data_IF_767547179183
#
_entry.id   IF_767547179183
#
_cell.length_a   1.000
_cell.length_b   1.000
_cell.length_c   1.000
_cell.angle_alpha   90.00
_cell.angle_beta   90.00
_cell.angle_gamma   90.00
#
_symmetry.space_group_name_H-M   'P 1'
#
loop_
_entity.id
_entity.type
_entity.pdbx_description
1 polymer ?
#
# COMPACT_ATOMS: atom_id res chain seq x y z
N UNK A 1 -73.51 21.09 -38.89
CA UNK A 1 -72.52 21.80 -38.48
C UNK A 1 -71.34 21.26 -37.68
N UNK A 2 -70.51 20.53 -38.17
CA UNK A 2 -69.76 19.23 -37.62
C UNK A 2 -68.86 19.76 -37.78
N UNK A 3 -67.93 19.92 -36.45
CA UNK A 3 -66.27 20.57 -36.75
C UNK A 3 -65.47 19.36 -36.07
N UNK A 4 -64.37 18.76 -37.16
CA UNK A 4 -63.78 18.07 -37.23
C UNK A 4 -62.50 17.79 -35.97
N UNK A 5 -62.23 16.70 -34.94
CA UNK A 5 -61.10 16.75 -34.15
C UNK A 5 -59.64 16.32 -34.78
N UNK A 6 -59.11 17.12 -34.38
CA UNK A 6 -57.67 16.73 -34.84
C UNK A 6 -56.60 17.07 -33.81
N UNK A 7 -55.96 16.16 -32.33
CA UNK A 7 -55.31 16.38 -32.20
C UNK A 7 -54.10 15.51 -32.45
N UNK A 8 -53.10 16.11 -33.62
CA UNK A 8 -52.20 15.11 -33.81
C UNK A 8 -51.09 14.97 -32.35
N UNK A 9 -50.99 13.87 -31.65
CA UNK A 9 -49.81 13.77 -30.65
C UNK A 9 -48.59 13.03 -31.31
N UNK A 10 -47.92 14.31 -31.11
CA UNK A 10 -46.11 13.87 -31.35
C UNK A 10 -45.27 12.89 -30.58
N UNK A 11 -45.47 10.99 -30.41
CA UNK A 11 -45.10 10.30 -29.77
C UNK A 11 -43.22 10.89 -30.96
N UNK A 12 -42.65 11.62 -29.15
CA UNK A 12 -41.02 11.87 -29.63
C UNK A 12 -40.90 10.41 -29.05
N UNK A 13 -39.72 9.77 -30.29
CA UNK A 13 -39.12 8.58 -30.29
C UNK A 13 -38.39 9.00 -28.97
N UNK A 14 -38.13 8.71 -27.94
CA UNK A 14 -37.18 8.61 -26.99
C UNK A 14 -36.11 7.38 -27.03
N UNK A 15 -35.50 7.66 -27.77
CA UNK A 15 -34.02 6.61 -28.07
C UNK A 15 -33.65 6.33 -26.31
N UNK A 16 -33.76 5.23 -25.94
CA UNK A 16 -33.78 4.44 -25.18
C UNK A 16 -32.01 3.58 -25.27
N UNK A 17 -30.93 4.74 -24.53
CA UNK A 17 -29.68 4.44 -24.24
C UNK A 17 -29.86 3.46 -23.56
N UNK A 18 -29.58 1.49 -24.15
CA UNK A 18 -29.65 0.36 -23.62
C UNK A 18 -29.03 1.01 -22.35
N UNK A 19 -29.19 0.36 -21.15
CA UNK A 19 -29.23 0.54 -20.11
C UNK A 19 -27.24 -0.23 -19.58
N UNK A 20 -26.71 0.80 -18.98
CA UNK A 20 -25.04 0.44 -18.52
C UNK A 20 -25.31 -0.58 -17.61
N UNK A 21 -25.39 -2.18 -18.15
CA UNK A 21 -25.05 -2.72 -17.16
C UNK A 21 -23.77 -2.31 -16.67
N UNK A 22 -23.51 -2.15 -15.20
CA UNK A 22 -22.29 -2.26 -13.91
C UNK A 22 -22.08 -4.24 -13.96
N UNK A 23 -21.35 -4.30 -14.94
CA UNK A 23 -20.59 -6.03 -15.11
C UNK A 23 -19.90 -6.04 -13.37
N UNK A 24 -20.35 -7.30 -12.67
CA UNK A 24 -19.45 -7.29 -11.99
C UNK A 24 -17.35 -7.49 -12.58
N UNK A 25 -16.99 -7.48 -11.46
CA UNK A 25 -15.74 -7.80 -11.78
C UNK A 25 -15.52 -8.77 -12.28
N UNK A 26 -15.63 -9.89 -11.76
CA UNK A 26 -15.43 -11.33 -12.52
C UNK A 26 -15.99 -11.26 -14.00
N UNK A 27 -16.82 -10.36 -14.94
CA UNK A 27 -16.93 -10.44 -15.81
C UNK A 27 -15.96 -9.39 -16.77
N UNK A 28 -14.82 -9.15 -16.49
CA UNK A 28 -13.63 -8.24 -17.20
C UNK A 28 -13.29 -9.58 -18.04
N UNK A 29 -12.76 -9.12 -19.21
CA UNK A 29 -11.63 -10.29 -19.98
C UNK A 29 -10.00 -9.15 -19.25
N UNK A 30 -9.06 -10.47 -18.68
CA UNK A 30 -8.42 -10.24 -18.49
C UNK A 30 -7.24 -9.75 -19.89
N UNK A 31 -6.47 -8.91 -19.49
CA UNK A 31 -5.49 -7.99 -20.21
C UNK A 31 -4.15 -8.29 -20.40
N UNK A 32 -3.53 -7.58 -21.02
CA UNK A 32 -2.01 -7.33 -20.79
C UNK A 32 -2.03 -6.87 -19.97
N UNK A 33 -0.52 -6.62 -18.92
CA UNK A 33 -0.62 -6.50 -17.83
C UNK A 33 -1.39 -6.24 -16.78
N UNK A 34 -2.15 -7.31 -16.88
CA UNK A 34 -3.20 -7.32 -15.99
C UNK A 34 -2.20 -8.42 -14.68
N UNK A 35 -2.59 -8.09 -13.32
CA UNK A 35 -1.90 -9.36 -12.88
C UNK A 35 -2.64 -10.51 -11.78
N UNK A 36 -3.14 -11.51 -12.04
CA UNK A 36 -4.17 -12.34 -11.52
C UNK A 36 -3.75 -13.71 -9.93
N UNK A 37 -4.35 -14.26 -9.75
CA UNK A 37 -4.15 -15.01 -8.51
C UNK A 37 -4.55 -16.12 -9.23
N UNK A 38 -3.37 -17.18 -9.47
CA UNK A 38 -4.43 -18.53 -9.98
C UNK A 38 -4.15 -19.74 -8.58
N UNK A 39 -5.03 -20.56 -8.70
CA UNK A 39 -5.55 -21.64 -8.27
C UNK A 39 -5.18 -23.00 -8.62
N UNK A 40 -3.79 -23.56 -8.85
CA UNK A 40 -3.37 -24.88 -9.57
C UNK A 40 -4.14 -25.71 -8.38
N UNK A 41 -4.74 -26.82 -9.30
CA UNK A 41 -5.35 -28.13 -8.13
C UNK A 41 -4.18 -28.65 -8.43
N UNK A 42 -4.21 -29.55 -6.88
CA UNK A 42 -3.55 -30.64 -6.79
C UNK A 42 -3.92 -32.11 -6.05
N UNK A 43 -2.96 -33.59 -6.28
CA UNK A 43 -3.99 -33.91 -5.92
C UNK A 43 -4.29 -34.47 -4.39
N UNK A 44 -3.69 -33.63 -3.38
CA UNK A 44 -3.89 -33.31 -1.67
C UNK A 44 -4.57 -32.07 -1.55
N UNK A 45 -4.11 -30.69 -1.53
CA UNK A 45 -4.41 -29.61 -1.63
C UNK A 45 -4.38 -28.80 -2.98
N UNK A 46 -4.92 -27.31 -3.34
CA UNK A 46 -4.63 -26.52 -4.18
C UNK A 46 -3.38 -25.84 -3.83
N UNK A 47 -2.78 -25.42 -4.61
CA UNK A 47 -1.64 -23.94 -4.17
C UNK A 47 -2.61 -22.47 -5.35
N UNK A 48 -1.48 -22.05 -4.42
CA UNK A 48 -1.90 -20.23 -4.97
C UNK A 48 -0.56 -19.60 -5.05
N UNK A 49 -0.77 -18.66 -6.65
CA UNK A 49 0.32 -18.29 -7.30
C UNK A 49 0.07 -16.95 -7.54
N UNK A 50 0.87 -15.54 -7.33
CA UNK A 50 -0.11 -14.83 -7.92
C UNK A 50 1.03 -14.67 -9.25
N UNK A 51 0.60 -14.06 -10.42
CA UNK A 51 1.31 -13.43 -11.56
C UNK A 51 2.31 -12.90 -11.47
N UNK A 52 3.42 -12.68 -12.18
CA UNK A 52 3.79 -11.17 -12.66
C UNK A 52 2.24 -11.03 -13.71
N UNK A 53 3.28 -9.64 -13.94
CA UNK A 53 2.19 -8.53 -15.18
C UNK A 53 2.06 -9.21 -16.19
N UNK A 54 1.07 -9.95 -16.78
CA UNK A 54 1.12 -10.81 -17.83
C UNK A 54 1.44 -9.62 -19.56
N UNK A 55 1.90 -10.64 -19.84
CA UNK A 55 2.78 -10.06 -21.33
C UNK A 55 2.46 -10.81 -22.64
N UNK A 56 1.96 -10.31 -23.33
CA UNK A 56 1.58 -11.39 -24.87
C UNK A 56 2.55 -12.04 -25.61
N UNK A 57 3.22 -12.43 -25.13
CA UNK A 57 4.21 -13.25 -25.67
C UNK A 57 4.67 -14.77 -25.18
N UNK A 58 4.79 -15.64 -26.67
CA UNK A 58 4.82 -16.80 -26.66
C UNK A 58 5.91 -17.52 -25.26
N UNK A 59 6.93 -16.64 -25.31
CA UNK A 59 7.73 -17.32 -24.56
C UNK A 59 7.62 -16.94 -22.62
N UNK A 60 6.79 -16.17 -22.82
CA UNK A 60 6.44 -15.82 -20.97
C UNK A 60 5.42 -16.90 -20.42
N UNK A 61 6.06 -17.31 -19.47
CA UNK A 61 5.29 -18.91 -18.68
C UNK A 61 6.01 -18.59 -17.36
N UNK A 62 4.38 -18.97 -16.62
CA UNK A 62 4.47 -18.65 -15.35
C UNK A 62 4.56 -19.59 -14.41
N UNK A 63 5.70 -20.23 -14.14
CA UNK A 63 5.72 -21.41 -13.23
C UNK A 63 4.66 -21.04 -11.91
N UNK A 64 4.25 -22.14 -11.90
CA UNK A 64 3.39 -22.78 -10.71
C UNK A 64 4.06 -23.44 -9.15
N UNK A 65 3.28 -23.40 -7.76
CA UNK A 65 4.04 -24.41 -7.19
C UNK A 65 4.44 -25.69 -7.39
N UNK A 66 3.73 -26.20 -7.73
CA UNK A 66 3.60 -27.56 -8.55
C UNK A 66 4.93 -28.13 -9.56
N UNK A 67 5.82 -26.82 -9.47
CA UNK A 67 6.74 -27.00 -10.70
C UNK A 67 6.14 -27.32 -12.07
N UNK A 68 4.80 -27.39 -12.80
CA UNK A 68 4.25 -27.00 -13.37
C UNK A 68 3.82 -25.39 -13.95
N UNK A 69 3.93 -25.16 -15.54
CA UNK A 69 3.63 -23.89 -16.12
C UNK A 69 2.56 -23.42 -16.62
N UNK A 70 2.21 -22.36 -16.80
CA UNK A 70 1.21 -21.78 -17.76
C UNK A 70 1.25 -20.45 -18.54
N UNK A 71 1.16 -20.45 -19.72
CA UNK A 71 1.49 -19.30 -20.65
C UNK A 71 0.62 -18.58 -20.21
N UNK A 72 1.03 -16.70 -20.63
CA UNK A 72 -0.10 -15.68 -20.54
C UNK A 72 -1.29 -15.97 -21.28
N UNK A 73 -0.78 -16.47 -22.74
CA UNK A 73 -1.22 -15.95 -23.97
C UNK A 73 -2.39 -17.12 -23.77
N UNK A 74 -2.96 -17.93 -22.28
CA UNK A 74 -3.39 -18.79 -22.08
C UNK A 74 -4.45 -18.56 -21.39
N UNK A 75 -4.59 -17.41 -20.36
CA UNK A 75 -4.86 -16.33 -19.64
C UNK A 75 -5.37 -14.86 -19.87
N UNK A 76 -5.00 -14.74 -21.00
CA UNK A 76 -4.86 -13.02 -21.86
C UNK A 76 -6.34 -13.45 -22.43
N UNK A 77 -7.62 -12.77 -22.04
CA UNK A 77 -8.83 -13.22 -23.08
C UNK A 77 -9.28 -14.02 -21.97
N UNK A 78 -9.23 -14.69 -21.35
CA UNK A 78 -10.57 -15.11 -20.34
C UNK A 78 -10.79 -14.76 -19.39
N UNK A 79 -11.67 -14.72 -18.44
CA UNK A 79 -12.65 -13.83 -17.72
C UNK A 79 -11.91 -14.56 -16.41
N UNK A 80 -12.38 -13.80 -14.91
CA UNK A 80 -12.26 -14.37 -13.82
C UNK A 80 -13.04 -15.59 -13.74
N UNK A 81 -12.67 -16.31 -13.04
CA UNK A 81 -13.48 -17.91 -12.43
C UNK A 81 -13.06 -18.69 -13.76
N UNK A 82 -12.55 -18.46 -14.96
CA UNK A 82 -12.51 -19.46 -15.93
C UNK A 82 -11.33 -20.86 -15.54
N UNK A 83 -11.23 -21.34 -16.01
CA UNK A 83 -10.13 -22.57 -16.18
C UNK A 83 -9.13 -22.88 -17.14
N UNK A 84 -8.07 -22.89 -17.00
CA UNK A 84 -7.21 -23.04 -18.12
C UNK A 84 -6.36 -24.68 -17.43
N UNK A 85 -5.38 -25.63 -18.59
CA UNK A 85 -4.71 -26.21 -18.03
C UNK A 85 -3.52 -26.01 -17.95
N UNK A 86 -2.59 -26.30 -17.25
CA UNK A 86 -1.32 -26.80 -16.90
C UNK A 86 -0.16 -27.37 -17.88
N UNK A 87 0.76 -26.89 -17.98
CA UNK A 87 1.80 -28.08 -18.75
C UNK A 87 1.99 -29.33 -18.16
N UNK A 88 1.53 -29.73 -16.84
CA UNK A 88 1.12 -31.11 -16.28
C UNK A 88 -0.58 -31.84 -16.78
N UNK A 89 -1.03 -31.30 -16.86
CA UNK A 89 -2.41 -31.57 -17.71
C UNK A 89 -3.90 -31.30 -16.20
N UNK A 90 -3.27 -30.24 -15.37
CA UNK A 90 -4.16 -29.92 -13.79
C UNK A 90 -4.41 -28.90 -14.60
N UNK A 91 -5.93 -28.87 -13.86
CA UNK A 91 -6.77 -27.82 -13.71
C UNK A 91 -5.98 -26.16 -12.79
N UNK A 92 -6.27 -25.29 -13.38
CA UNK A 92 -5.83 -24.19 -12.84
C UNK A 92 -7.49 -22.86 -13.30
N UNK A 93 -7.64 -22.51 -11.62
CA UNK A 93 -9.23 -21.89 -12.12
C UNK A 93 -8.12 -20.30 -11.87
N UNK A 94 -8.83 -18.97 -12.89
CA UNK A 94 -8.32 -17.80 -12.67
C UNK A 94 -8.98 -16.82 -11.41
N UNK A 95 -7.93 -16.25 -10.65
CA UNK A 95 -8.82 -15.43 -9.67
C UNK A 95 -8.46 -14.01 -10.06
N UNK A 96 -9.28 -13.18 -9.23
CA UNK A 96 -8.94 -11.54 -9.25
C UNK A 96 -8.48 -11.68 -7.92
N UNK A 97 -7.53 -10.93 -7.66
CA UNK A 97 -6.32 -10.98 -6.43
C UNK A 97 -7.53 -9.40 -5.49
N UNK A 98 -7.60 -9.89 -4.54
CA UNK A 98 -8.23 -8.44 -3.61
C UNK A 98 -6.58 -7.94 -3.49
N UNK A 99 -7.08 -6.59 -2.89
CA UNK A 99 -5.56 -6.02 -2.63
C UNK A 99 -5.19 -6.46 -1.23
N UNK A 100 -5.62 -7.48 -0.39
CA UNK A 100 -4.79 -8.06 0.71
C UNK A 100 -4.35 -9.27 0.09
N UNK A 101 -5.01 -10.19 -0.63
CA UNK A 101 -3.93 -11.43 -1.38
C UNK A 101 -3.02 -10.37 -2.33
N UNK A 102 -3.20 -9.68 -2.89
CA UNK A 102 -2.26 -8.94 -4.03
C UNK A 102 -0.77 -9.00 -2.73
N UNK A 103 -0.99 -7.94 -1.65
CA UNK A 103 0.31 -7.58 -0.70
C UNK A 103 1.10 -8.83 -0.46
N UNK A 104 0.23 -10.16 -0.54
CA UNK A 104 0.69 -10.85 1.03
C UNK A 104 1.23 -11.84 -0.07
N UNK A 105 0.95 -11.92 -1.18
CA UNK A 105 1.60 -13.47 -2.79
C UNK A 105 2.33 -12.40 -3.07
N UNK A 106 2.34 -11.49 -2.92
CA UNK A 106 3.66 -10.46 -3.98
C UNK A 106 4.96 -10.89 -3.20
N UNK A 107 6.01 -10.92 -4.00
CA UNK A 107 7.37 -10.95 -3.49
C UNK A 107 7.94 -9.66 -2.50
N UNK A 108 7.95 -10.10 -1.32
CA UNK A 108 8.43 -8.91 -0.52
C UNK A 108 9.90 -8.73 -0.70
N UNK A 109 10.43 -7.09 -0.67
CA UNK A 109 11.61 -6.91 -0.46
C UNK A 109 12.29 -6.52 1.39
N UNK A 110 11.14 -5.85 2.02
CA UNK A 110 11.23 -5.39 3.00
C UNK A 110 9.70 -6.24 4.07
N UNK A 111 10.07 -6.70 5.39
CA UNK A 111 8.37 -6.78 6.06
C UNK A 111 7.39 -5.75 5.65
N UNK A 112 6.19 -6.22 5.41
CA UNK A 112 5.36 -5.69 5.42
C UNK A 112 4.67 -5.12 6.93
N UNK A 113 3.92 -3.84 6.93
CA UNK A 113 2.90 -3.84 7.67
C UNK A 113 1.60 -4.69 7.04
N UNK A 114 1.00 -5.53 7.84
CA UNK A 114 0.12 -6.37 6.72
C UNK A 114 -1.27 -5.94 6.68
N UNK A 115 -1.75 -6.40 5.63
CA UNK A 115 -3.02 -5.38 5.52
C UNK A 115 -3.98 -4.98 6.31
N UNK A 116 -4.62 -5.98 7.39
CA UNK A 116 -5.15 -5.37 8.75
C UNK A 116 -4.67 -4.57 9.35
N UNK A 117 -3.55 -4.62 9.69
CA UNK A 117 -2.18 -3.51 10.41
C UNK A 117 -2.96 -2.48 9.67
N UNK A 118 -2.53 -2.18 8.01
CA UNK A 118 -2.67 -0.70 7.44
C UNK A 118 -3.96 -0.62 7.81
N UNK A 119 -5.32 -1.08 7.29
CA UNK A 119 -6.66 -1.41 8.04
C UNK A 119 -6.66 -0.30 9.31
N UNK A 120 -6.24 -1.01 9.68
CA UNK A 120 -6.64 -0.16 11.56
C UNK A 120 -5.57 1.01 11.45
N UNK A 121 -4.84 1.52 11.02
CA UNK A 121 -3.68 2.25 10.79
C UNK A 121 -4.44 3.58 9.97
N UNK A 122 -4.51 3.31 8.68
CA UNK A 122 -5.24 3.77 7.83
C UNK A 122 -6.74 4.39 8.45
N UNK A 123 -7.50 3.46 9.55
CA UNK A 123 -8.69 4.30 10.02
C UNK A 123 -8.56 4.88 11.08
N UNK A 124 -6.96 4.82 12.12
CA UNK A 124 -6.92 5.95 13.03
C UNK A 124 -5.85 7.08 11.98
N UNK A 125 -5.82 7.30 11.23
CA UNK A 125 -5.48 8.49 10.30
C UNK A 125 -6.43 9.34 9.96
N UNK A 126 -7.88 8.73 10.03
CA UNK A 126 -9.14 9.40 10.28
C UNK A 126 -9.34 10.38 8.58
N UNK A 127 -8.93 10.09 7.77
CA UNK A 127 -8.76 10.62 6.38
C UNK A 127 -10.04 10.32 5.45
N UNK A 128 -10.77 12.21 5.52
CA UNK A 128 -11.92 12.71 5.16
C UNK A 128 -11.57 13.72 4.46
N UNK A 129 -10.58 13.45 3.24
CA UNK A 129 -10.36 14.53 1.93
C UNK A 129 -11.75 14.83 1.16
N UNK A 130 -11.99 15.71 1.18
CA UNK A 130 -13.08 16.53 0.10
C UNK A 130 -13.38 15.82 -1.28
N UNK A 131 -14.05 15.60 -1.90
CA UNK A 131 -14.45 15.51 -3.34
C UNK A 131 -14.25 16.31 -4.44
N UNK A 132 -13.62 15.84 -5.65
CA UNK A 132 -14.34 17.51 -6.57
C UNK A 132 -15.55 17.45 -6.59
N UNK A 133 -15.91 18.64 -6.69
CA UNK A 133 -16.81 19.10 -6.96
C UNK A 133 -17.84 19.06 -5.43
N UNK A 134 -17.53 18.80 -4.65
CA UNK A 134 -18.41 18.77 -3.39
C UNK A 134 -18.45 20.79 -2.94
N UNK A 135 -16.99 21.10 -2.72
CA UNK A 135 -17.53 22.09 -2.18
C UNK A 135 -17.11 23.50 -3.31
N UNK A 136 -17.22 25.03 -3.64
CA UNK A 136 -17.74 26.08 -4.53
C UNK A 136 -15.55 26.12 -4.72
N UNK A 137 -15.12 25.88 -3.81
CA UNK A 137 -13.45 26.04 -3.72
C UNK A 137 -12.71 24.86 -3.97
N UNK A 138 -11.73 25.01 -4.69
CA UNK A 138 -10.65 24.27 -4.96
C UNK A 138 -9.97 24.16 -3.82
N UNK A 139 -10.36 24.05 -2.69
CA UNK A 139 -9.34 24.17 -1.13
C UNK A 139 -7.89 23.22 -1.28
N UNK A 140 -7.41 23.93 -0.08
CA UNK A 140 -6.11 23.84 -0.08
C UNK A 140 -5.62 21.93 -0.36
N UNK A 141 -4.98 21.28 -0.93
CA UNK A 141 -4.27 19.99 -1.60
C UNK A 141 -4.16 19.60 0.06
N UNK A 142 -4.90 18.33 0.32
CA UNK A 142 -4.81 17.39 1.50
C UNK A 142 -3.54 16.10 1.47
N UNK A 143 -2.43 16.88 1.22
CA UNK A 143 -1.00 15.96 1.88
C UNK A 143 -0.84 15.25 2.72
N UNK A 144 -0.57 13.91 2.54
CA UNK A 144 -0.34 12.62 3.27
C UNK A 144 0.75 12.44 3.53
N UNK A 145 1.78 12.25 4.56
CA UNK A 145 3.46 11.75 4.47
C UNK A 145 3.66 10.53 5.08
N UNK A 146 4.35 9.81 4.61
CA UNK A 146 4.58 8.09 4.53
C UNK A 146 6.14 8.14 4.76
N UNK A 147 6.81 8.14 6.05
CA UNK A 147 8.16 7.84 5.80
C UNK A 147 8.25 6.40 6.48
N UNK A 148 9.05 5.58 5.50
CA UNK A 148 9.40 3.95 5.30
C UNK A 148 8.24 3.75 4.54
N UNK A 149 8.68 3.87 3.06
CA UNK A 149 7.84 3.19 2.22
C UNK A 149 7.56 2.04 2.28
N UNK A 150 8.96 1.31 2.60
CA UNK A 150 9.01 -0.25 2.60
C UNK A 150 8.65 -1.16 1.34
N UNK A 151 7.76 -2.21 1.45
CA UNK A 151 7.00 -2.94 0.13
C UNK A 151 6.24 -2.03 -0.07
N UNK A 152 5.51 -0.97 0.51
CA UNK A 152 4.37 -0.07 -0.34
C UNK A 152 2.71 -0.71 0.38
N UNK A 153 2.81 -1.87 1.19
CA UNK A 153 1.41 -2.47 1.63
C UNK A 153 0.72 -1.36 2.33
N UNK A 154 1.28 -0.57 3.02
CA UNK A 154 0.74 1.02 3.56
C UNK A 154 0.34 1.99 2.69
N UNK A 155 1.47 2.28 2.10
CA UNK A 155 1.26 3.01 0.72
C UNK A 155 0.37 3.26 -0.32
N UNK A 156 -0.28 1.78 -0.36
CA UNK A 156 -1.58 1.30 -0.92
C UNK A 156 -2.63 1.35 -0.60
N UNK A 157 -2.76 1.15 1.33
CA UNK A 157 -3.79 1.20 2.01
C UNK A 157 -4.38 2.96 2.19
N UNK A 158 -3.21 3.75 2.26
CA UNK A 158 -3.31 5.26 1.98
C UNK A 158 -4.11 5.76 0.55
N UNK A 159 -3.28 5.12 -0.01
CA UNK A 159 -3.64 5.82 -1.84
C UNK A 159 -4.74 5.35 -2.06
N UNK A 160 -5.52 4.28 -1.60
CA UNK A 160 -6.73 3.78 -1.57
C UNK A 160 -8.23 4.59 -1.15
N UNK A 161 -7.67 5.17 0.04
CA UNK A 161 -8.28 6.29 0.91
C UNK A 161 -7.94 7.23 0.23
N UNK A 162 -7.23 8.06 -0.70
CA UNK A 162 -6.83 9.09 -1.17
C UNK A 162 -7.97 9.37 -2.49
N UNK A 163 -7.52 7.96 -3.26
CA UNK A 163 -7.92 7.61 -4.92
C UNK A 163 -9.29 9.09 -4.91
N UNK A 164 -10.48 8.56 -4.17
CA UNK A 164 -11.65 9.22 -4.94
C UNK A 164 -11.78 10.84 -4.71
N UNK A 165 -10.76 11.37 -4.00
CA UNK A 165 -10.86 12.91 -3.62
C UNK A 165 -10.04 13.60 -4.94
N UNK A 166 -9.48 12.89 -5.58
CA UNK A 166 -8.93 13.40 -7.07
C UNK A 166 -10.10 12.96 -8.47
N UNK A 167 -9.24 13.75 -9.41
CA UNK A 167 -10.57 14.06 -10.38
C UNK A 167 -10.17 12.96 -11.17
N UNK A 168 -11.09 12.22 -11.87
CA UNK A 168 -10.75 11.24 -12.65
C UNK A 168 -10.03 11.12 -13.44
N UNK A 169 -9.16 10.02 -13.22
CA UNK A 169 -8.45 9.96 -14.67
C UNK A 169 -9.13 9.29 -15.96
N UNK A 170 -8.56 9.80 -17.10
CA UNK A 170 -8.97 9.02 -18.10
C UNK A 170 -8.52 7.92 -18.66
N UNK A 171 -9.50 6.60 -18.95
CA UNK A 171 -8.84 5.30 -19.62
C UNK A 171 -7.70 5.30 -20.27
N UNK A 172 -7.06 6.20 -20.77
CA UNK A 172 -6.05 6.09 -22.30
C UNK A 172 -4.66 6.51 -21.04
N UNK A 173 -5.18 7.88 -20.67
CA UNK A 173 -4.13 8.21 -18.99
C UNK A 173 -3.51 6.71 -18.65
N UNK A 174 -4.76 6.14 -17.42
CA UNK A 174 -4.32 5.19 -16.71
C UNK A 174 -3.65 4.17 -17.69
N UNK A 175 -3.96 3.31 -18.44
CA UNK A 175 -3.40 2.56 -19.46
C UNK A 175 -2.14 2.63 -19.78
N UNK A 176 -2.03 4.20 -20.15
CA UNK A 176 -0.31 4.70 -20.43
C UNK A 176 0.33 4.98 -19.02
N UNK A 177 -0.36 4.88 -17.83
CA UNK A 177 0.44 4.43 -16.78
C UNK A 177 0.55 3.37 -16.24
N UNK A 178 0.03 2.66 -16.75
CA UNK A 178 0.17 0.97 -16.78
C UNK A 178 1.02 0.29 -17.51
N UNK A 179 0.98 0.78 -18.19
CA UNK A 179 2.12 0.04 -19.76
C UNK A 179 3.41 0.24 -19.70
N UNK A 180 3.31 1.69 -19.74
CA UNK A 180 5.23 2.38 -20.45
C UNK A 180 5.92 1.73 -19.70
N UNK A 181 7.24 2.24 -20.27
CA UNK A 181 8.53 1.80 -19.13
C UNK A 181 8.55 3.38 -18.21
N UNK A 182 9.67 2.62 -17.81
CA UNK A 182 9.88 3.87 -16.74
C UNK A 182 11.49 4.90 -17.33
N UNK A 183 11.79 5.46 -17.65
CA UNK A 183 13.08 6.66 -17.94
C UNK A 183 14.05 5.91 -17.59
N UNK A 184 15.07 5.19 -18.68
CA UNK A 184 16.21 4.67 -17.62
C UNK A 184 17.02 6.07 -17.68
N UNK A 185 17.76 6.16 -16.44
CA UNK A 185 19.12 7.29 -16.30
C UNK A 185 19.90 7.25 -17.15
N UNK A 186 20.20 8.16 -17.42
CA UNK A 186 21.31 8.06 -18.74
C UNK A 186 22.45 7.22 -17.68
N UNK A 187 23.62 6.99 -18.51
CA UNK A 187 24.68 6.26 -17.58
C UNK A 187 25.44 8.01 -17.25
N UNK A 188 26.27 7.75 -16.26
CA UNK A 188 27.16 8.94 -16.15
C UNK A 188 27.93 8.79 -17.06
N UNK A 189 28.54 10.04 -17.28
CA UNK A 189 29.48 9.86 -18.56
C UNK A 189 31.12 8.94 -18.04
N UNK A 190 30.96 7.62 -18.86
CA UNK A 190 31.91 6.90 -18.29
C UNK A 190 32.24 6.07 -17.56
N UNK A 191 30.35 5.47 -17.64
CA UNK A 191 30.19 4.22 -17.36
C UNK A 191 29.96 3.03 -18.62
N UNK A 192 30.54 2.16 -18.69
CA UNK A 192 30.16 1.57 -20.08
C UNK A 192 28.80 0.89 -19.91
N UNK A 193 27.90 1.18 -20.46
CA UNK A 193 26.84 0.34 -21.05
C UNK A 193 26.47 -0.68 -20.59
N UNK A 194 25.53 -0.87 -19.58
CA UNK A 194 25.33 -2.11 -18.98
C UNK A 194 23.89 -2.56 -19.68
N UNK A 195 24.44 -4.29 -20.69
CA UNK A 195 23.39 -4.67 -20.85
C UNK A 195 21.87 -4.92 -20.14
N UNK A 196 21.38 -4.77 -20.21
CA UNK A 196 19.59 -5.16 -20.15
C UNK A 196 19.69 -5.53 -18.68
N UNK A 197 18.68 -4.61 -18.37
CA UNK A 197 17.55 -5.11 -16.81
C UNK A 197 16.79 -6.38 -17.88
N UNK A 198 17.72 -7.56 -17.99
CA UNK A 198 16.68 -8.96 -18.09
C UNK A 198 15.77 -8.76 -16.87
N UNK A 199 14.70 -8.80 -16.98
CA UNK A 199 13.25 -9.15 -16.14
C UNK A 199 14.33 -10.90 -15.53
N UNK A 200 15.05 -10.71 -14.38
CA UNK A 200 15.80 -11.76 -13.67
C UNK A 200 14.56 -12.52 -13.11
N UNK A 201 13.68 -13.14 -13.62
CA UNK A 201 13.14 -14.46 -13.00
C UNK A 201 14.08 -14.83 -11.88
N UNK A 202 13.89 -14.63 -10.65
CA UNK A 202 15.06 -15.43 -9.67
C UNK A 202 14.08 -16.87 -9.22
N UNK A 203 14.64 -17.86 -10.27
CA UNK A 203 14.52 -19.04 -9.34
C UNK A 203 14.68 -19.24 -7.86
N UNK A 204 13.48 -19.76 -7.68
CA UNK A 204 13.40 -19.99 -5.83
C UNK A 204 14.38 -21.20 -5.61
N UNK A 205 14.43 -20.15 -4.05
CA UNK A 205 15.21 -21.75 -3.41
C UNK A 205 14.22 -20.43 -2.01
N UNK A 206 13.66 -20.93 -1.49
CA UNK A 206 13.29 -20.80 -0.06
C UNK A 206 13.27 -21.76 1.00
N UNK A 207 14.58 -21.62 1.88
CA UNK A 207 14.61 -22.42 2.86
C UNK A 207 14.09 -22.08 4.09
N UNK A 208 13.00 -22.72 5.02
CA UNK A 208 12.71 -21.83 5.84
C UNK A 208 13.41 -22.09 7.05
N UNK A 209 13.73 -20.87 7.87
CA UNK A 209 14.23 -20.75 9.21
C UNK A 209 13.41 -21.33 10.03
N UNK A 210 14.56 -22.41 10.56
CA UNK A 210 14.06 -23.65 11.57
C UNK A 210 14.30 -22.79 12.55
N UNK A 211 14.07 -23.49 13.95
CA UNK A 211 13.58 -22.55 15.07
C UNK A 211 14.50 -23.32 15.75
N UNK A 212 15.69 -23.08 16.50
CA UNK A 212 16.70 -23.95 17.30
C UNK A 212 15.93 -23.81 19.25
N UNK A 213 15.76 -25.26 19.38
CA UNK A 213 15.25 -24.83 21.00
C UNK A 213 16.43 -24.53 21.54
N UNK A 214 15.73 -23.82 22.47
CA UNK A 214 16.84 -23.20 23.77
C UNK A 214 16.52 -24.40 25.00
N UNK A 215 18.18 -24.77 25.09
CA UNK A 215 18.57 -26.11 26.32
C UNK A 215 18.92 -24.85 27.37
N UNK A 216 18.71 -25.16 28.60
CA UNK A 216 19.49 -24.50 29.80
C UNK A 216 20.59 -24.93 30.68
N UNK A 217 21.34 -24.37 30.69
CA UNK A 217 22.57 -24.43 31.47
C UNK A 217 22.97 -22.90 32.37
N UNK A 218 23.24 -23.56 33.44
CA UNK A 218 23.51 -22.41 34.21
C UNK A 218 24.77 -22.65 34.21
N UNK A 219 25.23 -21.74 34.58
CA UNK A 219 26.38 -20.95 35.07
C UNK A 219 26.88 -19.89 35.96
N UNK A 220 27.54 -20.33 36.83
CA UNK A 220 27.65 -19.06 38.10
C UNK A 220 28.70 -18.08 37.75
N UNK A 221 29.42 -16.51 38.82
CA UNK A 221 30.12 -15.72 38.38
C UNK A 221 31.58 -15.63 38.83
N UNK A 222 32.99 -15.49 37.89
CA UNK A 222 33.66 -14.62 38.66
C UNK A 222 34.69 -13.86 37.72
N UNK A 223 34.98 -12.96 37.81
CA UNK A 223 35.94 -11.84 38.13
C UNK A 223 36.87 -11.57 37.18
N UNK A 224 37.16 -10.26 35.88
CA UNK A 224 38.46 -9.36 36.28
C UNK A 224 39.33 -9.73 34.45
N UNK A 225 39.30 -8.21 34.10
CA UNK A 225 40.20 -7.40 34.09
C UNK A 225 40.73 -7.35 32.02
N UNK A 226 40.80 -6.46 31.71
CA UNK A 226 41.82 -5.54 30.74
C UNK A 226 41.60 -5.82 29.35
N UNK A 227 41.78 -4.88 28.73
CA UNK A 227 42.42 -4.17 27.48
C UNK A 227 41.58 -3.84 26.19
N UNK A 228 41.46 -2.32 26.10
CA UNK A 228 40.79 -2.02 24.90
C UNK A 228 42.30 -2.28 23.63
N UNK A 229 41.55 -1.74 22.51
CA UNK A 229 42.48 -1.63 21.34
C UNK A 229 41.96 -0.35 20.40
N UNK A 230 42.69 0.34 20.53
CA UNK A 230 42.43 1.12 19.66
C UNK A 230 41.78 1.21 18.16
N UNK A 231 40.57 1.87 17.75
CA UNK A 231 40.52 1.53 16.31
C UNK A 231 41.08 2.61 15.04
N UNK A 232 41.82 2.71 14.15
CA UNK A 232 42.00 3.46 13.30
C UNK A 232 41.04 4.25 12.49
N UNK A 233 41.70 6.02 12.49
CA UNK A 233 41.18 6.79 11.72
C UNK A 233 40.46 6.72 10.60
N UNK A 234 39.21 6.95 9.97
CA UNK A 234 39.12 6.97 8.82
C UNK A 234 39.06 8.04 8.25
N UNK A 235 39.43 8.63 7.56
CA UNK A 235 39.31 10.03 6.92
C UNK A 235 37.83 10.20 6.19
N UNK A 236 37.43 11.24 6.54
CA UNK A 236 35.63 11.58 5.91
C UNK A 236 36.26 12.17 5.33
N UNK A 237 35.42 11.78 3.60
CA UNK A 237 35.57 12.35 2.46
C UNK A 237 34.19 13.40 2.73
N UNK A 238 34.67 14.30 2.01
CA UNK A 238 33.16 15.13 1.97
C UNK A 238 31.88 14.35 1.29
N UNK A 239 31.11 14.60 1.89
CA UNK A 239 29.87 14.08 1.56
C UNK A 239 28.89 14.82 1.01
N UNK A 240 29.07 14.70 -0.90
CA UNK A 240 28.15 15.39 -1.64
C UNK A 240 26.68 14.80 -1.13
N UNK A 241 25.90 14.94 -0.89
CA UNK A 241 24.24 14.83 -0.22
C UNK A 241 23.79 14.86 -1.24
N UNK A 242 23.25 13.52 -1.58
CA UNK A 242 22.59 12.90 -2.95
C UNK A 242 21.11 14.24 -3.21
N UNK A 243 20.62 14.89 -4.45
CA UNK A 243 19.87 15.17 -4.00
C UNK A 243 18.43 14.52 -4.45
N UNK A 244 17.67 14.74 -2.88
CA UNK A 244 16.02 14.02 -3.59
C UNK A 244 15.52 13.28 -4.70
N UNK A 245 15.74 12.11 -5.18
CA UNK A 245 15.06 11.49 -6.32
C UNK A 245 13.79 11.22 -6.14
N UNK A 246 12.61 12.11 -6.71
CA UNK A 246 11.29 11.75 -7.04
C UNK A 246 10.74 10.98 -7.74
N UNK A 247 10.37 10.11 -8.18
CA UNK A 247 9.65 8.74 -8.62
C UNK A 247 8.28 9.53 -9.04
N UNK A 248 7.78 10.41 -10.17
CA UNK A 248 6.61 10.51 -10.35
C UNK A 248 6.06 9.71 -11.54
N UNK A 249 4.88 10.11 -11.80
CA UNK A 249 3.99 9.82 -13.27
C UNK A 249 4.93 10.62 -14.76
N UNK A 250 5.85 12.08 -13.96
CA UNK A 250 6.78 12.75 -15.32
C UNK A 250 7.77 11.73 -15.72
N UNK A 251 8.09 10.54 -14.95
CA UNK A 251 9.28 9.34 -15.23
C UNK A 251 9.18 8.20 -16.39
N UNK A 252 7.38 8.14 -16.67
CA UNK A 252 7.50 7.53 -17.64
C UNK A 252 7.74 8.20 -19.09
N UNK A 253 8.41 6.75 -19.87
CA UNK A 253 8.23 6.77 -21.42
C UNK A 253 7.08 6.88 -21.98
N UNK A 254 6.09 8.01 -22.52
CA UNK A 254 5.25 8.02 -23.37
C UNK A 254 5.60 9.17 -24.15
N UNK A 255 3.95 9.09 -24.92
CA UNK A 255 4.38 10.23 -26.07
C UNK A 255 4.24 11.33 -25.08
N UNK A 256 4.54 12.88 -25.73
CA UNK A 256 4.80 14.19 -24.67
C UNK A 256 3.40 14.65 -24.88
N UNK A 257 2.57 14.33 -25.59
CA UNK A 257 0.77 14.83 -25.90
C UNK A 257 0.41 14.19 -24.31
N UNK A 258 0.54 12.55 -24.25
CA UNK A 258 0.37 12.23 -22.71
C UNK A 258 0.84 12.74 -21.49
N UNK A 259 2.10 13.05 -21.83
CA UNK A 259 3.07 13.64 -21.12
C UNK A 259 2.40 14.42 -20.29
N UNK A 260 2.41 15.74 -21.40
CA UNK A 260 1.18 16.99 -20.87
C UNK A 260 0.11 16.44 -20.36
N UNK A 261 -0.82 15.65 -21.05
CA UNK A 261 -2.19 15.60 -19.99
C UNK A 261 -2.04 14.84 -18.24
N UNK A 262 -0.95 13.95 -18.41
CA UNK A 262 -0.63 13.37 -17.32
C UNK A 262 0.30 14.18 -15.89
N UNK A 263 0.85 15.09 -16.54
CA UNK A 263 1.23 16.78 -15.94
C UNK A 263 0.01 17.64 -15.27
N UNK A 264 -0.77 17.79 -15.93
CA UNK A 264 -1.97 18.30 -15.74
C UNK A 264 -3.49 17.85 -15.07
N UNK A 265 -3.19 16.42 -14.91
CA UNK A 265 -3.95 15.67 -14.08
C UNK A 265 -3.16 15.64 -12.56
N UNK A 266 -2.02 15.68 -13.02
CA UNK A 266 -1.09 15.52 -11.79
C UNK A 266 -1.07 17.03 -10.42
N UNK A 267 -1.31 17.83 -11.46
CA UNK A 267 -1.97 19.56 -10.74
C UNK A 267 -2.67 19.71 -10.68
N UNK A 268 -4.26 18.83 -10.96
CA UNK A 268 -5.59 18.76 -10.66
C UNK A 268 -5.92 18.24 -9.66
N UNK A 269 -4.88 17.31 -8.55
CA UNK A 269 -4.63 16.38 -7.96
C UNK A 269 -5.24 17.49 -6.29
N UNK A 270 -6.36 16.80 -5.68
CA UNK A 270 -6.71 17.02 -4.19
C UNK A 270 -5.86 16.32 -3.33
N UNK A 271 -5.90 15.26 -3.33
CA UNK A 271 -5.19 14.84 -2.25
C UNK A 271 -3.69 13.95 -3.15
N UNK A 272 -2.97 14.02 -1.93
CA UNK A 272 -1.58 13.53 -2.28
C UNK A 272 -0.99 12.99 -1.15
N UNK A 273 -0.79 11.32 -1.93
CA UNK A 273 0.46 11.04 -0.66
C UNK A 273 1.67 11.12 -1.17
N UNK A 274 2.89 11.58 -0.23
CA UNK A 274 4.34 11.62 -0.29
C UNK A 274 4.94 10.61 0.66
N UNK A 275 5.29 9.54 -0.38
CA UNK A 275 5.90 8.15 0.60
C UNK A 275 7.36 8.49 0.58
N UNK A 276 8.30 8.00 1.28
CA UNK A 276 9.80 8.40 1.69
C UNK A 276 10.27 7.22 1.95
N UNK A 277 11.18 6.82 1.30
CA UNK A 277 12.25 5.86 1.50
C UNK A 277 13.75 6.21 1.35
N UNK A 278 14.61 6.22 2.28
CA UNK A 278 15.99 5.78 1.85
C UNK A 278 16.60 5.02 0.87
N UNK A 279 16.16 3.50 1.08
CA UNK A 279 16.23 2.74 -0.06
C UNK A 279 15.53 3.22 -1.35
N UNK A 280 16.57 3.41 -2.03
CA UNK A 280 15.89 2.73 -3.67
C UNK A 280 15.22 2.13 -4.09
N UNK A 281 15.90 0.78 -3.70
CA UNK A 281 15.28 -0.60 -4.18
C UNK A 281 14.18 -0.91 -3.66
N UNK A 282 13.20 -0.68 -2.00
CA UNK A 282 12.10 -0.36 -1.57
C UNK A 282 11.45 0.36 -2.30
N UNK A 283 11.69 1.79 -2.44
CA UNK A 283 11.04 2.56 -3.27
C UNK A 283 10.19 2.04 -4.32
N UNK A 284 11.14 1.17 -4.97
CA UNK A 284 11.40 1.03 -7.03
C UNK A 284 10.25 0.37 -6.85
N UNK A 285 10.34 -0.76 -5.85
CA UNK A 285 9.22 -1.86 -5.58
C UNK A 285 7.75 -1.76 -5.03
N UNK A 286 7.78 -0.80 -4.34
CA UNK A 286 6.99 -0.34 -3.94
C UNK A 286 5.93 0.62 -5.02
N UNK A 287 6.80 1.38 -5.60
CA UNK A 287 5.87 1.99 -7.13
C UNK A 287 5.47 0.71 -7.82
N UNK A 288 6.37 -0.36 -8.29
CA UNK A 288 6.27 -1.54 -9.20
C UNK A 288 4.82 -2.07 -8.73
N UNK A 289 4.69 -2.32 -7.37
CA UNK A 289 3.31 -2.97 -6.42
C UNK A 289 2.56 -2.44 -6.79
N UNK A 290 2.43 -1.09 -6.71
CA UNK A 290 1.15 0.03 -6.87
C UNK A 290 0.91 0.03 -8.37
N UNK A 291 1.74 0.26 -9.22
CA UNK A 291 1.27 0.26 -10.66
C UNK A 291 1.21 -1.66 -11.36
N UNK A 292 1.44 -2.31 -10.64
CA UNK A 292 0.78 -3.31 -11.05
C UNK A 292 -0.66 -3.63 -10.81
N UNK A 293 -0.87 -3.16 -9.78
CA UNK A 293 -2.42 -3.32 -8.64
C UNK A 293 -3.73 -2.60 -9.69
N UNK A 294 -4.56 -3.06 -10.33
CA UNK A 294 -5.34 -2.81 -10.89
C UNK A 294 -5.24 -2.22 -11.90
N UNK A 295 -4.48 -1.79 -12.77
CA UNK A 295 -3.73 -1.30 -13.91
C UNK A 295 -3.59 0.39 -13.49
N UNK A 296 -2.62 0.27 -12.15
CA UNK A 296 -1.90 1.35 -11.61
C UNK A 296 -3.51 2.49 -10.88
N UNK A 297 -4.49 1.83 -10.56
CA UNK A 297 -5.45 2.41 -9.84
C UNK A 297 -4.98 4.00 -8.80
N UNK A 298 -4.12 3.43 -7.93
CA UNK A 298 -3.72 3.94 -6.79
C UNK A 298 -2.81 4.83 -7.33
N UNK A 299 -1.60 4.37 -8.03
CA UNK A 299 -0.34 5.09 -8.53
C UNK A 299 -0.39 6.21 -8.56
N UNK A 300 -1.41 6.89 -9.67
CA UNK A 300 -1.21 8.95 -9.72
C UNK A 300 -1.52 9.13 -8.66
N UNK A 301 -2.35 8.74 -7.18
CA UNK A 301 -2.68 9.50 -5.88
C UNK A 301 -1.13 9.80 -5.37
N UNK A 302 -0.19 9.01 -5.43
CA UNK A 302 1.19 8.54 -4.77
C UNK A 302 2.63 9.46 -5.70
N UNK A 303 3.24 10.25 -4.52
CA UNK A 303 4.97 10.28 -5.41
C UNK A 303 5.36 9.88 -4.18
N UNK A 304 6.31 9.15 -5.02
CA UNK A 304 7.49 8.52 -4.34
C UNK A 304 8.92 9.24 -4.17
N UNK A 305 9.64 9.17 -2.82
CA UNK A 305 10.53 10.31 -2.61
C UNK A 305 11.77 9.21 -1.91
N UNK A 306 13.12 9.34 -2.64
CA UNK A 306 13.69 8.55 -2.58
C UNK A 306 15.05 9.37 -1.63
N UNK A 307 15.52 9.43 -0.71
CA UNK A 307 16.09 10.22 0.08
C UNK A 307 15.80 10.49 1.98
N UNK A 308 16.21 11.17 2.69
CA UNK A 308 16.01 11.30 3.98
C UNK A 308 14.52 12.58 4.22
N UNK A 309 14.36 12.45 5.08
CA UNK A 309 13.06 12.85 5.66
C UNK A 309 13.54 14.63 5.54
N UNK A 310 14.56 15.04 5.86
CA UNK A 310 15.27 16.21 6.14
C UNK A 310 15.34 16.96 4.59
N UNK A 311 16.35 16.21 4.10
CA UNK A 311 16.12 16.54 2.66
C UNK A 311 14.77 16.92 1.62
N UNK A 312 13.87 15.91 1.95
CA UNK A 312 12.74 16.24 1.46
C UNK A 312 12.22 17.48 2.28
N UNK A 313 11.88 17.50 3.71
CA UNK A 313 10.69 18.46 3.99
C UNK A 313 11.56 19.65 4.21
N UNK A 314 13.34 19.53 4.50
CA UNK A 314 13.15 21.16 5.06
C UNK A 314 12.97 21.92 3.82
N UNK A 315 13.38 21.75 2.58
CA UNK A 315 13.59 22.71 1.40
C UNK A 315 11.92 23.33 1.30
N UNK A 316 10.73 22.61 1.01
CA UNK A 316 9.47 22.34 1.09
C UNK A 316 9.16 23.49 2.20
N UNK A 317 9.58 23.53 3.51
CA UNK A 317 9.38 23.96 4.68
C UNK A 317 9.87 25.92 4.52
N UNK A 318 10.52 25.65 4.16
CA UNK A 318 11.57 27.00 3.54
C UNK A 318 10.97 27.40 2.73
N UNK A 319 10.69 26.85 1.40
CA UNK A 319 9.41 27.19 0.64
C UNK A 319 7.98 27.91 0.37
N UNK A 320 7.62 27.12 1.98
CA UNK A 320 6.42 27.84 2.70
C UNK A 320 6.71 28.59 3.61
N UNK A 321 7.71 29.14 3.45
CA UNK A 321 7.88 30.29 4.88
C UNK A 321 8.00 29.87 5.82
N UNK A 322 8.08 28.44 6.21
CA UNK A 322 8.28 27.89 7.72
C UNK A 322 6.28 27.35 7.72
N UNK A 323 5.92 27.35 6.78
CA UNK A 323 4.33 27.56 7.38
C UNK A 323 3.50 25.64 6.87
N UNK A 324 2.94 24.84 7.80
CA UNK A 324 2.65 23.94 7.56
C UNK A 324 1.96 23.33 6.34
N UNK A 325 1.95 22.65 5.87
CA UNK A 325 1.16 22.04 4.63
C UNK A 325 0.60 20.39 5.15
N UNK A 326 1.05 19.41 5.68
CA UNK A 326 1.24 18.25 5.56
C UNK A 326 -0.28 18.82 6.77
N UNK A 327 -1.36 17.42 6.09
CA UNK A 327 -2.85 17.20 6.43
C UNK A 327 -2.64 16.56 7.72
N UNK A 328 -1.75 15.19 7.38
CA UNK A 328 -1.50 14.09 8.00
C UNK A 328 -0.13 13.34 7.79
N UNK A 329 0.45 12.86 8.91
CA UNK A 329 1.64 12.12 8.88
C UNK A 329 1.89 10.54 9.12
N UNK A 330 2.48 9.31 8.84
CA UNK A 330 3.01 8.63 9.40
C UNK A 330 3.86 7.98 9.40
N UNK A 331 4.77 7.35 10.54
CA UNK A 331 6.16 7.31 10.83
C UNK A 331 6.51 5.23 10.81
N UNK A 332 6.77 4.70 9.90
CA UNK A 332 7.66 3.31 10.19
C UNK A 332 8.80 3.46 10.23
N UNK A 333 9.36 3.82 11.14
CA UNK A 333 10.86 3.67 11.32
C UNK A 333 11.28 2.78 12.33
N UNK A 334 12.56 2.44 12.32
CA UNK A 334 13.46 1.87 13.75
C UNK A 334 13.46 2.92 14.56
N UNK A 335 13.56 3.69 14.32
CA UNK A 335 13.98 5.18 15.57
C UNK A 335 12.99 6.43 14.88
N UNK A 336 11.70 6.41 14.69
CA UNK A 336 11.42 8.11 14.62
C UNK A 336 11.55 9.30 15.25
N UNK A 337 11.59 9.07 16.46
CA UNK A 337 12.52 10.19 17.27
C UNK A 337 13.31 11.20 16.71
N UNK A 338 14.64 10.71 16.01
CA UNK A 338 15.56 10.64 15.40
C UNK A 338 15.50 12.08 14.21
N UNK A 339 14.12 11.61 13.61
CA UNK A 339 14.12 11.96 12.42
C UNK A 339 12.68 12.89 12.19
N UNK A 340 11.99 13.00 13.28
CA UNK A 340 10.62 13.29 13.07
C UNK A 340 10.08 14.83 12.94
N UNK A 341 11.23 15.66 13.78
CA UNK A 341 11.33 17.01 13.97
C UNK A 341 10.91 17.71 12.40
N UNK A 342 11.52 17.80 11.42
CA UNK A 342 10.85 18.44 10.43
C UNK A 342 9.49 17.65 9.49
N UNK A 343 8.79 16.59 10.37
CA UNK A 343 7.52 16.27 9.92
C UNK A 343 6.89 17.14 11.03
N UNK A 344 7.03 17.06 12.14
CA UNK A 344 6.25 17.86 13.01
C UNK A 344 5.97 19.15 13.05
N UNK A 345 7.10 19.98 12.40
CA UNK A 345 7.22 21.49 11.66
C UNK A 345 6.38 21.53 10.49
N UNK A 346 6.42 20.98 9.99
CA UNK A 346 5.31 20.31 8.28
C UNK A 346 3.70 19.92 8.45
N UNK A 347 3.69 19.53 9.98
CA UNK A 347 2.76 19.19 10.16
C UNK A 347 1.52 20.17 10.37
N UNK A 348 0.36 20.30 9.43
CA UNK A 348 -0.56 21.48 10.17
C UNK A 348 -1.12 21.10 11.60
N UNK A 349 -1.83 22.73 12.47
CA UNK A 349 -2.40 22.38 13.78
C UNK A 349 -3.22 21.47 13.86
N UNK A 350 -3.69 20.30 14.61
CA UNK A 350 -4.79 19.79 14.58
C UNK A 350 -4.41 18.41 14.06
N UNK A 351 -3.74 18.14 12.68
CA UNK A 351 -2.79 17.14 11.75
C UNK A 351 -2.58 15.99 13.05
N UNK A 352 -3.00 14.79 12.84
CA UNK A 352 -2.27 13.64 13.40
C UNK A 352 -0.95 13.16 12.68
N UNK A 353 -0.51 12.47 13.32
CA UNK A 353 0.96 11.58 13.11
C UNK A 353 0.66 10.32 13.81
N UNK A 354 1.11 9.30 13.12
CA UNK A 354 0.71 8.11 13.80
C UNK A 354 2.21 7.71 13.77
N UNK A 355 2.13 7.20 14.59
CA UNK A 355 3.48 6.11 14.85
C UNK A 355 3.52 4.99 15.01
N UNK A 356 4.31 4.07 14.10
CA UNK A 356 4.01 2.52 14.12
C UNK A 356 5.51 1.87 14.31
N UNK A 357 5.58 1.17 15.63
CA UNK A 357 6.63 0.56 16.13
C UNK A 357 6.47 -0.96 16.57
N UNK A 358 7.42 -1.70 16.39
CA UNK A 358 7.26 -3.24 16.77
C UNK A 358 7.26 -3.77 18.48
N UNK A 359 7.99 -2.29 19.32
CA UNK A 359 7.88 -2.64 20.17
C UNK A 359 6.93 -1.47 21.22
N UNK A 360 6.66 -1.50 22.41
CA UNK A 360 5.90 -0.66 23.36
C UNK A 360 6.75 0.43 23.35
N UNK A 361 8.41 -0.11 24.07
CA UNK A 361 8.91 0.73 24.40
C UNK A 361 9.28 1.75 23.49
N UNK A 362 9.82 1.62 21.86
CA UNK A 362 9.73 2.95 21.60
C UNK A 362 9.11 3.46 21.48
N UNK A 363 7.51 3.48 21.04
CA UNK A 363 6.60 4.34 21.84
C UNK A 363 6.80 5.10 22.57
N UNK A 364 7.52 4.42 23.83
CA UNK A 364 7.64 5.28 24.95
C UNK A 364 8.73 6.07 25.00
N UNK A 365 10.14 6.04 24.18
CA UNK A 365 10.46 6.71 24.00
C UNK A 365 10.97 7.97 22.35
N UNK A 366 9.59 7.59 21.82
CA UNK A 366 9.19 8.74 21.28
C UNK A 366 8.31 9.42 21.37
N UNK A 367 7.70 9.23 22.81
CA UNK A 367 6.54 10.50 23.53
C UNK A 367 7.83 11.02 24.40
N UNK A 368 8.37 10.26 24.54
CA UNK A 368 9.62 11.18 25.89
C UNK A 368 9.91 12.00 25.30
N UNK A 369 10.36 11.72 24.26
CA UNK A 369 11.48 13.31 22.94
C UNK A 369 10.29 13.84 22.76
N UNK A 370 8.96 13.32 22.50
CA UNK A 370 8.65 14.70 22.38
C UNK A 370 8.05 15.62 23.24
N UNK A 371 8.00 15.09 24.10
CA UNK A 371 7.90 15.89 26.07
C UNK A 371 9.43 16.76 25.73
N UNK A 372 10.27 15.63 26.22
CA UNK A 372 12.11 16.66 26.44
C UNK A 372 12.24 17.61 25.69
N UNK A 373 12.17 17.64 24.48
CA UNK A 373 12.45 18.48 23.23
C UNK A 373 11.45 19.64 22.95
N UNK A 374 10.34 19.88 23.74
CA UNK A 374 9.29 20.58 23.73
C UNK A 374 8.33 20.50 22.26
N UNK A 375 8.37 19.08 21.83
CA UNK A 375 7.01 19.39 20.79
C UNK A 375 5.71 19.87 20.59
N UNK A 376 5.20 19.92 20.18
CA UNK A 376 4.08 20.79 20.29
C UNK A 376 2.82 19.45 19.88
N UNK A 377 3.45 17.93 20.78
CA UNK A 377 2.36 16.88 19.98
C UNK A 377 1.12 17.08 21.36
N UNK A 378 0.27 16.40 21.32
CA UNK A 378 -0.36 15.42 22.27
C UNK A 378 -0.74 13.98 21.94
N UNK A 379 -0.48 13.44 22.91
CA UNK A 379 -0.94 11.62 22.66
C UNK A 379 -1.93 11.27 23.50
N UNK A 380 -3.04 10.77 22.39
CA UNK A 380 -3.83 10.97 22.16
C UNK A 380 -4.51 9.62 22.39
N UNK A 381 -3.20 8.66 21.85
CA UNK A 381 -4.19 6.83 21.65
C UNK A 381 -2.93 6.09 21.23
N UNK A 382 -2.86 5.15 22.33
CA UNK A 382 -1.79 4.13 22.31
C UNK A 382 -2.70 2.72 21.84
N UNK A 383 -1.95 2.13 21.22
CA UNK A 383 -2.77 0.67 20.75
C UNK A 383 -1.57 -0.39 20.39
N UNK A 384 -2.26 -1.74 20.81
CA UNK A 384 -1.52 -2.73 20.20
C UNK A 384 -2.23 -2.94 18.94
N UNK A 385 -1.74 -3.63 17.63
CA UNK A 385 -2.68 -4.07 16.72
C UNK A 385 -3.01 -5.62 16.63
N UNK A 386 -3.54 -5.68 16.10
CA UNK A 386 -4.12 -7.20 16.08
C UNK A 386 -3.70 -7.84 15.45
N UNK A 387 -3.29 -9.40 15.70
CA UNK A 387 -2.22 -10.55 15.09
C UNK A 387 -2.80 -10.66 13.69
N UNK A 388 -2.28 -10.80 12.78
CA UNK A 388 -2.50 -11.20 11.54
C UNK A 388 -2.00 -12.22 11.41
N UNK A 389 -2.76 -13.33 10.47
CA UNK A 389 -2.75 -14.71 10.36
C UNK A 389 -2.38 -15.18 8.52
N UNK A 390 -1.03 -15.94 8.55
CA UNK A 390 -0.71 -16.44 7.31
C UNK A 390 -1.51 -17.79 7.44
N UNK A 391 -2.25 -18.18 6.40
CA UNK A 391 -2.40 -19.80 6.51
C UNK A 391 -1.37 -20.32 5.73
N UNK A 392 -0.91 -21.80 5.99
CA UNK A 392 0.30 -22.21 5.93
C UNK A 392 -0.18 -22.32 4.07
N UNK A 393 0.94 -22.60 3.29
CA UNK A 393 1.01 -22.35 1.89
C UNK A 393 0.22 -23.73 1.23
N UNK A 394 -0.19 -24.84 1.96
CA UNK A 394 -0.47 -26.12 1.56
C UNK A 394 -2.23 -25.76 1.85
N UNK A 395 -2.58 -24.58 2.37
CA UNK A 395 -4.30 -24.60 2.81
C UNK A 395 -4.78 -24.23 1.46
N UNK A 396 -5.91 -24.25 1.80
CA UNK A 396 -7.03 -24.08 -0.10
C UNK A 396 -7.37 -22.46 -0.27
N UNK A 397 -7.38 -21.87 1.04
CA UNK A 397 -7.75 -20.29 1.01
C UNK A 397 -6.03 -20.08 0.39
N UNK A 398 -6.42 -18.81 -0.08
CA UNK A 398 -5.22 -17.51 -0.92
C UNK A 398 -4.95 -17.07 0.56
N UNK A 399 -3.70 -16.35 0.89
CA UNK A 399 -3.66 -15.79 1.73
C UNK A 399 -3.74 -14.25 1.56
N UNK A 400 -5.01 -13.74 2.28
CA UNK A 400 -5.55 -12.06 1.87
C UNK A 400 -5.02 -11.52 3.27
N UNK A 401 -4.97 -12.24 5.11
CA UNK A 401 -4.57 -11.10 5.63
C UNK A 401 -5.27 -10.38 6.04
N UNK A 402 -6.81 -10.28 5.55
CA UNK A 402 -7.72 -8.71 5.24
C UNK A 402 -8.73 -8.93 6.52
N UNK A 403 -8.23 -9.30 7.92
CA UNK A 403 -8.76 -9.05 8.93
C UNK A 403 -9.62 -10.49 9.96
N UNK A 404 -9.59 -10.03 11.02
CA UNK A 404 -10.39 -11.66 12.05
C UNK A 404 -9.39 -12.84 12.04
N UNK A 405 -9.56 -13.90 13.25
CA UNK A 405 -9.25 -14.74 13.13
C UNK A 405 -9.82 -15.81 12.19
N UNK A 406 -9.13 -17.04 11.73
CA UNK A 406 -9.82 -17.69 10.74
C UNK A 406 -10.52 -18.48 11.27
N UNK A 407 -11.59 -19.37 11.08
CA UNK A 407 -12.22 -20.89 11.89
C UNK A 407 -12.55 -21.47 10.90
N UNK A 408 -12.43 -22.59 11.26
CA UNK A 408 -12.68 -24.15 10.33
C UNK A 408 -14.03 -24.33 10.45
N UNK A 409 -14.89 -24.18 9.14
CA UNK A 409 -16.46 -24.37 9.36
C UNK A 409 -16.63 -25.80 8.31
N UNK A 410 -16.72 -26.36 8.95
CA UNK A 410 -16.96 -27.71 7.82
C UNK A 410 -18.46 -28.57 8.26
N UNK A 411 -18.84 -29.27 7.13
CA UNK A 411 -20.19 -30.09 7.21
C UNK A 411 -19.62 -31.47 7.29
N UNK A 412 -19.88 -32.11 8.25
CA UNK A 412 -19.33 -33.96 8.27
C UNK A 412 -21.15 -34.41 8.59
N UNK A 413 -20.68 -35.79 8.02
CA UNK A 413 -21.61 -36.80 8.57
C UNK A 413 -20.77 -37.63 9.40
N UNK A 414 -21.01 -37.87 10.79
CA UNK A 414 -20.05 -38.68 11.66
C UNK A 414 -20.35 -39.86 11.31
N UNK A 415 -18.77 -40.92 11.18
CA UNK A 415 -18.57 -42.21 10.77
C UNK A 415 -19.88 -43.25 11.83
N UNK A 416 -20.54 -42.70 13.02
CA UNK A 416 -21.22 -43.71 13.90
C UNK A 416 -22.54 -42.98 14.00
N UNK A 417 -23.11 -42.17 13.28
CA UNK A 417 -24.59 -41.64 13.28
C UNK A 417 -25.30 -43.08 12.49
N UNK A 418 -26.54 -43.51 13.13
CA UNK A 418 -27.13 -44.50 12.86
C UNK A 418 -27.73 -44.70 11.54
N UNK A 419 -28.66 -44.88 11.39
CA UNK A 419 -29.58 -45.03 9.97
C UNK A 419 -30.11 -44.07 9.74
N UNK A 420 -29.82 -42.80 10.49
CA UNK A 420 -30.20 -41.51 9.75
C UNK A 420 -28.87 -40.70 10.16
N UNK A 421 -28.32 -40.62 9.57
CA UNK A 421 -27.10 -39.50 9.71
C UNK A 421 -27.25 -38.30 9.77
N UNK A 422 -27.30 -37.83 11.23
CA UNK A 422 -27.18 -36.50 11.56
C UNK A 422 -26.14 -35.97 10.73
N UNK A 423 -26.36 -34.62 10.17
CA UNK A 423 -25.45 -33.62 9.71
C UNK A 423 -25.21 -32.77 10.91
N UNK A 424 -23.87 -32.89 10.94
CA UNK A 424 -23.22 -32.36 12.01
C UNK A 424 -22.06 -31.05 11.32
N UNK A 425 -22.20 -30.16 12.14
CA UNK A 425 -21.14 -28.51 11.51
C UNK A 425 -20.32 -28.64 12.95
N UNK A 426 -18.97 -28.43 12.36
CA UNK A 426 -17.95 -28.57 12.69
C UNK A 426 -17.17 -27.08 12.94
N UNK A 427 -17.29 -26.03 13.85
CA UNK A 427 -16.94 -24.96 13.89
C UNK A 427 -15.98 -24.28 14.71
N UNK A 428 -14.85 -24.07 14.58
CA UNK A 428 -13.37 -24.04 15.65
C UNK A 428 -12.50 -22.87 14.89
N UNK A 429 -11.80 -22.08 15.63
CA UNK A 429 -10.78 -21.36 15.73
C UNK A 429 -9.82 -22.29 14.60
N UNK A 430 -8.97 -21.54 14.08
CA UNK A 430 -7.83 -22.34 13.76
C UNK A 430 -6.54 -22.13 14.09
N UNK A 431 -6.18 -23.41 14.87
CA UNK A 431 -4.74 -23.16 15.53
C UNK A 431 -3.74 -23.72 15.05
N UNK A 432 -2.47 -23.08 15.00
CA UNK A 432 -1.41 -23.44 14.80
C UNK A 432 -0.87 -22.37 13.54
N UNK A 433 -1.93 -21.75 12.96
CA UNK A 433 -1.70 -20.70 11.59
C UNK A 433 -0.78 -20.21 12.58
N UNK A 434 0.24 -19.47 10.79
CA UNK A 434 1.22 -18.86 11.10
C UNK A 434 0.99 -17.31 11.79
N UNK A 435 0.85 -17.16 12.88
CA UNK A 435 0.94 -15.23 12.97
C UNK A 435 1.99 -14.56 13.13
N UNK A 436 1.52 -13.22 11.81
CA UNK A 436 2.66 -12.53 11.74
C UNK A 436 2.01 -11.34 11.67
N UNK A 437 2.44 -10.44 11.74
CA UNK A 437 2.71 -8.62 11.46
C UNK A 437 2.04 -8.53 13.12
N UNK A 438 1.84 -7.39 13.78
CA UNK A 438 1.36 -6.75 15.08
C UNK A 438 1.97 -5.85 15.32
N UNK A 439 2.37 -5.27 16.50
CA UNK A 439 3.10 -3.85 16.85
C UNK A 439 2.08 -3.22 17.40
N UNK A 440 2.92 -2.13 17.96
CA UNK A 440 2.14 -0.99 18.70
C UNK A 440 1.82 -0.17 17.52
N UNK A 441 0.79 0.86 17.74
CA UNK A 441 0.66 2.34 17.53
C UNK A 441 0.21 3.48 18.34
N UNK A 442 0.39 4.54 18.03
CA UNK A 442 1.04 5.72 18.64
C UNK A 442 -0.05 7.39 18.05
N UNK A 443 -0.78 7.33 18.52
CA UNK A 443 -1.26 8.52 17.34
C UNK A 443 -1.42 9.46 18.15
N UNK A 444 -0.64 10.70 17.90
CA UNK A 444 0.01 12.50 18.25
C UNK A 444 -1.42 13.12 17.29
N UNK A 445 -1.69 13.86 18.49
CA UNK A 445 -2.11 15.34 17.71
C UNK A 445 -1.32 16.48 17.91
N UNK A 446 -1.28 17.32 16.81
CA UNK A 446 -0.31 18.22 16.45
C UNK A 446 -0.97 19.98 16.99
N UNK A 447 -1.12 20.67 18.57
CA UNK A 447 -1.46 21.42 18.73
C UNK A 447 -0.99 22.41 18.42
N UNK A 448 -1.80 23.55 18.43
CA UNK A 448 -2.00 25.15 18.18
C UNK A 448 -0.58 25.25 19.09
N UNK A 449 0.28 26.41 17.86
CA UNK A 449 1.27 27.17 18.83
C UNK A 449 0.40 28.44 19.90
N UNK A 450 1.07 28.36 20.90
CA UNK A 450 0.32 29.10 21.82
C UNK A 450 -0.26 30.76 22.24
N UNK A 451 0.09 31.20 21.06
CA UNK A 451 0.27 32.79 20.84
C UNK A 451 -1.32 32.77 19.93
N UNK A 452 -1.79 31.86 19.29
CA UNK A 452 -3.03 31.79 18.30
C UNK A 452 -4.13 31.79 19.23
N UNK A 453 -3.82 30.48 20.26
CA UNK A 453 -4.94 30.51 21.17
C UNK A 453 -5.55 31.66 21.68
N UNK A 454 -4.89 32.49 22.34
CA UNK A 454 -5.10 34.00 22.88
C UNK A 454 -5.88 34.74 21.54
N UNK A 455 -5.86 34.98 20.85
CA UNK A 455 -6.58 35.60 19.39
C UNK A 455 -7.66 35.34 19.11
N UNK A 456 -8.06 34.15 18.95
CA UNK A 456 -9.81 33.25 18.03
C UNK A 456 -10.25 33.63 19.82
N UNK A 457 -9.98 32.68 20.80
CA UNK A 457 -10.20 32.50 22.57
C UNK A 457 -11.21 34.27 22.68
N UNK A 458 -10.27 35.44 22.73
CA UNK A 458 -10.72 36.39 22.72
C UNK A 458 -11.61 37.17 21.71
N UNK A 459 -11.55 36.48 20.38
CA UNK A 459 -12.29 37.41 18.90
C UNK A 459 -13.84 36.15 19.60
N UNK A 460 -13.72 35.13 19.43
CA UNK A 460 -14.89 34.88 20.67
C UNK A 460 -15.57 34.93 21.37
N UNK A 461 -14.70 35.64 22.71
CA UNK A 461 -15.42 35.91 24.04
C UNK A 461 -15.77 37.17 23.51
N UNK A 462 -15.68 38.26 22.37
CA UNK A 462 -15.84 39.34 22.42
C UNK A 462 -17.35 39.34 21.86
N UNK A 463 -17.78 38.22 20.57
CA UNK A 463 -18.87 37.97 20.02
C UNK A 463 -20.12 38.09 21.03
N UNK A 464 -19.28 37.08 21.77
CA UNK A 464 -20.58 36.49 22.92
C UNK A 464 -21.24 37.92 23.78
N UNK A 465 -20.59 38.63 23.98
CA UNK A 465 -20.59 39.59 24.63
C UNK A 465 -20.82 40.60 24.35
N UNK A 466 -21.40 40.64 23.18
CA UNK A 466 -22.12 41.92 21.92
C UNK A 466 -23.72 41.40 21.32
N UNK A 467 -23.67 40.17 21.63
CA UNK A 467 -25.56 39.59 21.56
C UNK A 467 -26.36 39.35 22.85
#
# INVERSE_FOLDING_TARGET
MRVPATSQCLRQAVHRVPPQRRWFTCDRLIQEHDVVLLRQRGDKRAKWKLTPALRDDESHRIKLSYGAHVRAQDLIGRRYLDTVTDSAGREVAIHEASMASYIVNSERMATPIYPQDCSVIVSMLDLNPERPGENDDDGEVFEVFEAGTGMGSLTMHIARALHAANPPMRKDLRDAVATASLERRAPAPGGEAVVADAEIETSGAEQPAESVPRDEEEVSPSTDSELEPSSPDIENKPDQQPAIQTLTLSRLDVDPDVASDLANWSSSRRAVLHTLDRNPSHSRAAYKLLRRFRRAIYLPSVDFHIGSISDYLTPRLASSQGNPFLSRAVLDLASPESFANPVVRALKPNGLLVVFNPSISQIADFAKWAVTTGQPLRLERTAELPNSFLVAADEPTANDCGGGRPWDVRTVVPRNAGSEGEIVQVMRPRVGDRVVGGGFVAVFRRLKPRDEVREEDVKEGEKVEEE
#
